data_IF_740150600989
#
_entry.id   IF_740150600989
#
_cell.length_a   1.000
_cell.length_b   1.000
_cell.length_c   1.000
_cell.angle_alpha   90.00
_cell.angle_beta   90.00
_cell.angle_gamma   90.00
#
_symmetry.space_group_name_H-M   'P 1'
#
loop_
_entity.id
_entity.type
_entity.pdbx_description
1 polymer ?
#
# COMPACT_ATOMS: atom_id res chain seq x y z
N UNK A 1 10.02 25.78 18.82
CA UNK A 1 9.70 25.30 18.19
C UNK A 1 9.00 24.96 16.97
N UNK A 2 9.02 24.46 16.83
CA UNK A 2 8.81 24.37 16.04
C UNK A 2 7.83 23.07 15.68
N UNK A 3 7.01 23.14 16.27
CA UNK A 3 6.15 22.11 16.38
C UNK A 3 5.40 21.94 14.94
N UNK A 4 5.32 22.93 14.56
CA UNK A 4 4.52 23.06 13.23
C UNK A 4 4.81 21.55 12.42
N UNK A 5 6.76 21.18 12.48
CA UNK A 5 6.79 20.45 11.39
C UNK A 5 6.44 19.12 12.30
N UNK A 6 6.43 18.85 13.04
CA UNK A 6 6.04 17.65 13.97
C UNK A 6 4.44 17.54 13.72
N UNK A 7 3.65 18.22 13.11
CA UNK A 7 2.08 18.00 13.05
C UNK A 7 2.25 17.33 11.16
N UNK A 8 3.37 17.57 10.37
CA UNK A 8 3.62 16.91 9.21
C UNK A 8 4.06 15.38 9.10
N UNK A 9 3.36 14.42 8.86
CA UNK A 9 3.78 13.24 8.94
C UNK A 9 4.37 12.71 7.39
N UNK A 10 5.12 12.41 7.15
CA UNK A 10 5.25 11.88 5.96
C UNK A 10 4.48 10.93 5.55
N UNK A 11 3.72 10.67 4.20
CA UNK A 11 2.68 10.03 3.60
C UNK A 11 2.49 8.68 4.25
N UNK A 12 3.66 7.67 4.08
CA UNK A 12 4.17 6.35 4.56
C UNK A 12 3.60 6.47 6.24
N UNK A 13 3.63 7.12 7.00
CA UNK A 13 3.37 6.94 8.38
C UNK A 13 1.95 8.00 8.64
N UNK A 14 0.86 8.35 7.91
CA UNK A 14 -0.16 8.38 7.91
C UNK A 14 -1.04 7.59 8.37
N UNK A 15 -1.69 8.01 9.22
CA UNK A 15 -2.93 6.70 9.88
C UNK A 15 -3.84 6.30 8.96
N UNK A 16 -3.62 6.68 8.07
CA UNK A 16 -4.63 6.69 6.64
C UNK A 16 -4.06 5.03 5.83
N UNK A 17 -2.81 5.44 5.97
CA UNK A 17 -2.67 4.44 5.19
C UNK A 17 -1.63 3.05 6.20
N UNK A 18 -0.96 3.47 7.25
CA UNK A 18 -1.07 2.47 8.29
C UNK A 18 -2.43 1.55 8.85
N UNK A 19 -3.48 2.10 8.72
CA UNK A 19 -4.66 1.37 9.09
C UNK A 19 -4.85 0.41 7.59
N UNK A 20 -4.70 1.13 6.52
CA UNK A 20 -5.23 0.24 4.97
C UNK A 20 -3.85 -1.09 5.29
N UNK A 21 -2.47 -0.65 5.94
CA UNK A 21 -1.47 -1.29 5.79
C UNK A 21 -1.89 -3.07 6.59
N UNK A 22 -2.45 -2.40 8.16
CA UNK A 22 -2.40 -3.37 9.23
C UNK A 22 -4.03 -4.20 8.62
N UNK A 23 -4.81 -3.24 7.93
CA UNK A 23 -5.73 -4.32 7.72
C UNK A 23 -5.34 -5.37 6.45
N UNK A 24 -4.77 -5.04 5.31
CA UNK A 24 -4.50 -6.16 4.57
C UNK A 24 -3.67 -7.19 5.00
N UNK A 25 -2.47 -6.44 5.99
CA UNK A 25 -1.98 -7.59 6.63
C UNK A 25 -2.28 -8.51 7.49
N UNK A 26 -3.93 -8.04 8.15
CA UNK A 26 -4.35 -9.48 9.22
C UNK A 26 -4.94 -10.17 8.68
N UNK A 27 -4.96 -10.61 7.30
CA UNK A 27 -5.81 -11.15 6.15
C UNK A 27 -5.60 -12.78 6.62
N UNK A 28 -6.60 -13.22 6.61
CA UNK A 28 -5.70 -14.82 7.13
C UNK A 28 -5.19 -15.60 5.98
N UNK A 29 -5.49 -15.50 4.78
CA UNK A 29 -5.16 -15.95 4.22
C UNK A 29 -4.38 -15.01 2.83
N UNK A 30 -4.28 -15.43 2.02
CA UNK A 30 -3.86 -14.89 0.15
C UNK A 30 -5.72 -14.22 -0.36
N UNK A 31 -5.93 -14.58 -0.03
CA UNK A 31 -7.38 -14.53 -1.25
C UNK A 31 -7.59 -13.60 -0.37
N UNK A 32 -8.49 -13.70 0.96
CA UNK A 32 -8.95 -12.53 1.18
C UNK A 32 -7.53 -11.21 1.42
N UNK A 33 -6.57 -11.34 1.70
CA UNK A 33 -5.58 -10.46 1.14
C UNK A 33 -5.84 -9.87 0.15
N UNK A 34 -6.08 -10.16 -1.11
CA UNK A 34 -5.99 -9.69 -2.49
C UNK A 34 -7.56 -8.91 -2.75
N UNK A 35 -8.46 -9.74 -2.31
CA UNK A 35 -9.52 -8.66 -1.72
C UNK A 35 -9.52 -7.43 -0.90
N UNK A 36 -8.96 -7.79 0.14
CA UNK A 36 -8.76 -6.21 0.91
C UNK A 36 -7.75 -5.13 0.34
N UNK A 37 -6.70 -5.55 -0.61
CA UNK A 37 -5.98 -5.35 -1.49
C UNK A 37 -7.24 -4.10 -2.08
N UNK A 38 -8.29 -4.74 -3.01
CA UNK A 38 -8.68 -3.83 -3.74
C UNK A 38 -9.79 -3.37 -3.37
N UNK A 39 -10.15 -3.23 -2.08
CA UNK A 39 -11.20 -2.54 -0.89
C UNK A 39 -10.48 -0.98 -0.84
N UNK A 40 -9.64 -1.56 -0.21
CA UNK A 40 -8.24 -0.31 0.15
C UNK A 40 -8.13 0.49 -1.50
N UNK A 41 -7.74 0.02 -2.67
CA UNK A 41 -7.71 1.04 -3.45
C UNK A 41 -8.76 1.15 -3.88
N UNK A 42 -10.36 1.27 -4.03
CA UNK A 42 -10.99 2.38 -3.99
C UNK A 42 -10.95 3.27 -3.46
N UNK A 43 -10.26 3.10 -2.48
CA UNK A 43 -10.49 4.51 -1.19
C UNK A 43 -9.74 5.80 -0.97
N UNK A 44 -7.82 4.62 -1.94
CA UNK A 44 -6.86 5.54 -1.57
C UNK A 44 -6.24 5.82 -3.05
N UNK A 45 -5.87 6.95 -3.20
CA UNK A 45 -4.88 7.64 -4.72
C UNK A 45 -3.64 6.33 -4.77
N UNK A 46 -3.59 6.26 -6.05
CA UNK A 46 -2.74 6.07 -6.70
C UNK A 46 -0.89 5.86 -5.68
N UNK A 47 -1.37 7.49 -5.62
CA UNK A 47 0.09 7.78 -4.93
C UNK A 47 0.06 7.12 -3.18
N UNK A 48 -1.13 6.94 -2.35
CA UNK A 48 -1.56 6.15 -1.28
C UNK A 48 -1.30 4.79 -1.52
N UNK A 49 -1.26 4.21 -2.84
CA UNK A 49 -1.47 2.62 -2.86
C UNK A 49 0.02 2.06 -2.92
N UNK A 50 0.67 3.27 -3.41
CA UNK A 50 2.40 2.75 -3.53
C UNK A 50 3.06 2.14 -2.51
N UNK A 51 2.36 3.55 -1.32
CA UNK A 51 3.39 3.03 0.43
C UNK A 51 2.56 1.87 -0.02
N UNK A 52 1.27 1.64 0.66
CA UNK A 52 0.44 0.50 1.15
C UNK A 52 1.65 -0.27 0.34
N UNK A 53 1.83 -0.81 -0.80
CA UNK A 53 2.38 -2.20 -1.26
C UNK A 53 3.45 -2.35 -1.11
N UNK A 54 4.20 -0.85 -1.10
CA UNK A 54 5.47 -0.93 -0.02
C UNK A 54 5.88 -1.19 0.91
N UNK A 55 4.89 -1.32 2.01
CA UNK A 55 4.95 -1.66 3.06
C UNK A 55 4.85 -2.67 3.56
N UNK A 56 3.75 -3.53 2.45
CA UNK A 56 3.35 -4.63 2.66
C UNK A 56 4.50 -5.77 2.25
N UNK A 57 5.49 -5.04 0.92
CA UNK A 57 6.74 -6.04 0.49
C UNK A 57 7.96 -5.93 1.46
N UNK A 58 7.74 -4.64 2.25
CA UNK A 58 8.74 -4.50 3.46
C UNK A 58 8.22 -5.66 4.68
N UNK A 59 7.11 -5.78 4.61
CA UNK A 59 6.65 -6.77 6.03
C UNK A 59 6.71 -8.09 5.45
N UNK A 60 7.15 -8.55 4.52
CA UNK A 60 7.24 -9.90 3.12
C UNK A 60 6.33 -10.55 3.18
N UNK A 61 5.08 -10.07 2.54
CA UNK A 61 3.95 -10.37 1.93
C UNK A 61 4.01 -10.12 0.29
N UNK A 62 5.06 -10.09 0.06
CA UNK A 62 5.94 -9.96 -1.74
C UNK A 62 4.47 -10.63 -2.87
N UNK A 63 4.47 -12.25 -2.20
CA UNK A 63 3.64 -13.11 -2.73
C UNK A 63 2.06 -12.34 -2.98
N UNK A 64 2.00 -11.95 -2.32
CA UNK A 64 0.55 -11.65 -2.27
C UNK A 64 0.21 -10.06 -2.65
N UNK A 65 1.16 -9.17 -2.88
CA UNK A 65 1.21 -7.91 -3.01
C UNK A 65 1.73 -7.82 -4.82
N UNK A 66 2.70 -9.46 -5.38
CA UNK A 66 2.36 -9.36 -6.83
C UNK A 66 1.26 -9.82 -7.52
N UNK A 67 0.41 -10.44 -6.95
CA UNK A 67 -0.74 -10.74 -7.75
C UNK A 67 -1.59 -9.85 -7.53
N UNK A 68 -1.64 -8.88 -6.83
CA UNK A 68 -2.38 -7.90 -6.88
C UNK A 68 -2.50 -6.97 -8.25
N UNK A 69 -3.84 -6.62 -8.69
CA UNK A 69 -4.02 -5.82 -9.85
C UNK A 69 -3.35 -4.40 -9.89
N UNK A 70 -2.84 -3.83 -8.62
CA UNK A 70 -2.15 -2.31 -8.44
C UNK A 70 -1.08 -3.00 -8.53
N UNK A 71 -0.27 -4.19 -8.16
CA UNK A 71 0.90 -4.10 -8.41
C UNK A 71 1.59 -4.46 -9.44
N UNK A 72 0.68 -4.95 -10.55
CA UNK A 72 0.98 -5.25 -11.91
C UNK A 72 0.60 -4.05 -12.94
N UNK A 73 0.00 -3.22 -12.19
CA UNK A 73 -0.57 -1.83 -12.98
C UNK A 73 0.81 -1.18 -13.14
N UNK A 74 1.46 -0.19 -11.55
CA UNK A 74 2.48 0.62 -11.49
C UNK A 74 3.95 -0.71 -11.91
N UNK A 75 3.99 -2.02 -12.07
CA UNK A 75 4.84 -2.32 -13.03
C UNK A 75 4.99 -2.31 -14.11
N UNK A 76 3.95 -1.66 -14.64
CA UNK A 76 3.53 -2.19 -16.07
C UNK A 76 4.42 -0.82 -16.65
N UNK A 77 3.36 0.21 -15.99
CA UNK A 77 4.21 1.74 -16.27
C UNK A 77 5.35 1.89 -16.17
N UNK A 78 5.84 1.39 -14.71
CA UNK A 78 7.79 1.37 -15.20
C UNK A 78 8.24 0.98 -16.22
N UNK A 79 7.82 -0.79 -16.70
CA UNK A 79 8.22 -0.87 -17.25
C UNK A 79 8.36 -0.44 -19.07
N UNK A 80 7.07 0.37 -19.34
CA UNK A 80 6.57 1.16 -20.52
C UNK A 80 7.68 2.43 -21.01
N UNK A 81 8.45 2.96 -19.46
CA UNK A 81 9.48 3.36 -19.75
C UNK A 81 10.90 3.38 -20.61
N UNK A 82 10.90 2.69 -20.74
CA UNK A 82 12.04 1.90 -21.41
C UNK A 82 12.47 2.83 -22.72
#
# INVERSE_FOLDING_TARGET
MNNQQSKVLPIYLQPRILAAVSFIHRSPNKEIGLERINKVSRKLSDREMKYVLSLLVFDQLLDMVEDSDDFKKFTSIKRTIH
#
